data_IF_320042259646
#
_entry.id   IF_320042259646
#
_cell.length_a   1.000
_cell.length_b   1.000
_cell.length_c   1.000
_cell.angle_alpha   90.00
_cell.angle_beta   90.00
_cell.angle_gamma   90.00
#
_symmetry.space_group_name_H-M   'P 1'
#
loop_
_entity.id
_entity.type
_entity.pdbx_description
1 polymer ?
#
# COMPACT_ATOMS: atom_id res chain seq x y z
N UNK A 1 -16.59 28.95 -13.72
CA UNK A 1 -15.53 28.08 -14.66
C UNK A 1 -14.16 28.07 -13.95
N UNK A 2 -13.28 29.55 -13.51
CA UNK A 2 -11.90 29.67 -12.99
C UNK A 2 -11.63 28.72 -11.62
N UNK A 3 -12.54 28.35 -10.41
CA UNK A 3 -12.33 27.20 -9.87
C UNK A 3 -12.63 25.60 -9.87
N UNK A 4 -13.42 25.76 -10.66
CA UNK A 4 -13.26 23.73 -10.93
C UNK A 4 -11.73 23.30 -11.38
N UNK A 5 -11.36 24.45 -12.50
CA UNK A 5 -9.71 24.16 -13.06
C UNK A 5 -8.79 24.36 -12.30
N UNK A 6 -8.72 25.11 -11.06
CA UNK A 6 -8.13 24.75 -9.75
C UNK A 6 -8.37 24.04 -9.08
N UNK A 7 -9.50 23.76 -8.47
CA UNK A 7 -9.19 22.08 -8.06
C UNK A 7 -8.87 20.84 -8.45
N UNK A 8 -9.01 20.81 -9.94
CA UNK A 8 -8.38 19.26 -11.19
C UNK A 8 -7.39 19.31 -10.86
N UNK A 9 -6.54 20.65 -11.09
CA UNK A 9 -4.73 20.82 -11.50
C UNK A 9 -5.07 20.57 -9.64
N UNK A 10 -4.97 20.74 -8.79
CA UNK A 10 -4.35 20.77 -7.62
C UNK A 10 -4.85 18.78 -6.69
N UNK A 11 -5.66 18.18 -7.36
CA UNK A 11 -6.26 16.70 -7.45
C UNK A 11 -4.71 15.99 -8.20
N UNK A 12 -5.16 16.96 -9.58
CA UNK A 12 -4.20 15.97 -10.55
C UNK A 12 -2.44 16.34 -9.94
N UNK A 13 -2.24 16.90 -9.78
CA UNK A 13 -0.66 17.55 -8.85
C UNK A 13 -0.05 16.82 -8.04
N UNK A 14 -1.24 16.36 -6.86
CA UNK A 14 -1.34 15.06 -5.91
C UNK A 14 -1.13 14.34 -6.32
N UNK A 15 -2.54 13.45 -7.16
CA UNK A 15 -2.59 12.11 -7.65
C UNK A 15 -1.66 11.62 -8.61
N UNK A 16 -1.27 12.21 -9.69
CA UNK A 16 -0.06 11.87 -10.57
C UNK A 16 0.82 11.55 -10.46
N UNK A 17 1.87 12.33 -9.59
CA UNK A 17 3.00 11.55 -9.39
C UNK A 17 2.91 10.24 -8.22
N UNK A 18 1.74 10.19 -7.06
CA UNK A 18 1.44 9.05 -6.09
C UNK A 18 1.45 7.77 -7.22
N UNK A 19 0.42 7.99 -8.77
CA UNK A 19 -0.03 7.25 -9.20
C UNK A 19 1.50 6.25 -10.08
N UNK A 20 2.04 7.17 -10.23
CA UNK A 20 2.97 6.56 -11.08
C UNK A 20 4.40 6.14 -10.03
N UNK A 21 4.43 6.36 -9.24
CA UNK A 21 5.36 6.39 -7.95
C UNK A 21 4.83 4.94 -7.32
N UNK A 22 3.45 4.47 -7.67
CA UNK A 22 2.73 3.25 -7.07
C UNK A 22 2.83 2.04 -8.28
N UNK A 23 2.88 2.60 -9.93
CA UNK A 23 2.80 1.69 -10.86
C UNK A 23 4.36 1.13 -10.92
N UNK A 24 5.29 2.54 -11.02
CA UNK A 24 6.75 2.14 -10.78
C UNK A 24 7.24 1.27 -9.44
N UNK A 25 6.47 1.38 -8.51
CA UNK A 25 7.52 0.08 -7.34
C UNK A 25 6.68 -1.04 -7.85
N UNK A 26 5.65 -1.47 -8.56
CA UNK A 26 5.24 -2.72 -8.87
C UNK A 26 6.14 -3.14 -10.01
N UNK A 27 6.56 -2.62 -11.19
CA UNK A 27 7.30 -2.76 -12.12
C UNK A 27 8.58 -3.27 -11.40
N UNK A 28 8.90 -2.64 -10.73
CA UNK A 28 10.56 -2.73 -10.52
C UNK A 28 10.45 -3.97 -9.02
N UNK A 29 9.23 -4.40 -8.61
CA UNK A 29 8.69 -5.62 -7.88
C UNK A 29 9.10 -6.82 -8.91
N UNK A 30 8.11 -7.09 -10.01
CA UNK A 30 8.26 -7.74 -11.04
C UNK A 30 9.71 -7.73 -11.95
N UNK A 31 10.43 -7.00 -11.90
CA UNK A 31 11.72 -7.08 -12.80
C UNK A 31 13.12 -7.80 -11.22
N UNK A 32 12.78 -7.35 -10.14
CA UNK A 32 13.58 -7.65 -9.02
C UNK A 32 13.08 -9.50 -8.73
N UNK A 33 11.77 -9.74 -8.55
CA UNK A 33 11.28 -10.87 -8.56
C UNK A 33 11.33 -12.31 -9.60
N UNK A 34 11.91 -11.24 -10.91
CA UNK A 34 12.44 -12.34 -12.20
C UNK A 34 13.69 -12.65 -11.75
N UNK A 35 14.36 -11.50 -11.63
CA UNK A 35 15.79 -11.87 -11.35
C UNK A 35 16.57 -13.07 -9.81
N UNK A 36 15.54 -13.00 -8.98
CA UNK A 36 15.76 -13.87 -7.62
C UNK A 36 15.05 -14.93 -8.69
N UNK A 37 14.40 -15.10 -9.45
CA UNK A 37 13.73 -16.47 -9.61
C UNK A 37 14.94 -17.28 -10.49
N UNK A 38 15.76 -16.66 -10.94
CA UNK A 38 16.79 -17.21 -12.14
C UNK A 38 17.92 -17.77 -10.88
N UNK A 39 17.43 -18.12 -9.36
CA UNK A 39 18.21 -18.23 -8.58
C UNK A 39 17.97 -19.89 -8.14
N UNK A 40 17.09 -20.04 -8.12
CA UNK A 40 16.75 -21.99 -7.94
C UNK A 40 15.34 -21.73 -7.31
N UNK A 41 14.94 -23.15 -7.31
CA UNK A 41 13.70 -23.12 -6.90
C UNK A 41 13.93 -22.58 -5.24
N UNK A 42 14.52 -23.30 -4.30
CA UNK A 42 15.07 -23.62 -2.99
C UNK A 42 15.20 -22.03 -2.63
N UNK A 43 16.28 -21.31 -3.51
CA UNK A 43 16.39 -19.64 -3.06
C UNK A 43 14.88 -18.70 -3.13
N UNK A 44 14.29 -18.96 -4.49
CA UNK A 44 13.19 -18.19 -4.79
C UNK A 44 11.52 -18.53 -3.34
N UNK A 45 12.06 -20.01 -3.18
CA UNK A 45 11.12 -20.18 -2.22
C UNK A 45 11.47 -19.63 -0.38
N UNK A 46 13.01 -19.55 -0.39
CA UNK A 46 13.37 -18.72 1.00
C UNK A 46 13.43 -16.99 0.94
N UNK A 47 13.28 -16.74 -0.39
CA UNK A 47 12.70 -15.21 -0.04
C UNK A 47 11.43 -14.80 0.14
N UNK A 48 10.95 -15.51 -0.58
CA UNK A 48 8.82 -15.72 -0.77
C UNK A 48 8.73 -15.64 1.16
N UNK A 49 9.23 -16.38 1.39
CA UNK A 49 8.85 -16.81 3.24
C UNK A 49 9.83 -15.82 4.13
N UNK A 50 10.49 -15.18 3.70
CA UNK A 50 10.99 -13.71 4.32
C UNK A 50 10.49 -12.86 4.04
N UNK A 51 10.06 -12.39 2.53
CA UNK A 51 9.20 -11.32 2.38
C UNK A 51 7.62 -12.12 3.08
N UNK A 52 6.76 -12.53 2.95
CA UNK A 52 6.04 -12.95 4.31
C UNK A 52 6.06 -12.45 5.61
N UNK A 53 7.05 -12.61 5.80
CA UNK A 53 7.19 -12.35 7.35
C UNK A 53 7.56 -10.29 7.29
N UNK A 54 8.95 -10.01 6.47
CA UNK A 54 8.63 -8.71 6.04
C UNK A 54 7.43 -8.05 5.77
N UNK A 55 6.44 -8.65 5.02
CA UNK A 55 4.85 -7.77 4.92
C UNK A 55 4.55 -7.37 6.17
N UNK A 56 4.53 -8.33 7.42
CA UNK A 56 4.23 -8.07 8.61
C UNK A 56 4.43 -6.64 8.99
N UNK A 57 5.81 -6.50 8.65
CA UNK A 57 6.62 -5.13 9.38
C UNK A 57 5.77 -3.96 8.24
N UNK A 58 5.95 -4.50 7.12
CA UNK A 58 5.41 -2.86 5.96
C UNK A 58 3.87 -2.78 6.42
N UNK A 59 3.15 -3.90 6.60
CA UNK A 59 1.49 -3.40 7.20
C UNK A 59 1.32 -2.43 8.53
N UNK A 60 2.47 -2.60 9.64
CA UNK A 60 2.62 -1.77 10.71
C UNK A 60 3.10 -0.43 10.48
N UNK A 61 4.21 -0.19 9.74
CA UNK A 61 4.88 1.11 8.84
C UNK A 61 3.51 1.37 7.87
N UNK A 62 2.89 1.11 7.40
CA UNK A 62 1.82 1.94 6.41
C UNK A 62 0.68 2.27 7.11
N UNK A 63 0.56 1.47 8.61
CA UNK A 63 -0.63 2.07 9.62
C UNK A 63 -0.22 3.22 10.33
N UNK A 64 1.00 3.30 10.50
CA UNK A 64 1.62 4.61 11.13
C UNK A 64 1.47 5.59 9.96
N UNK A 65 2.17 5.64 9.05
CA UNK A 65 2.34 6.22 7.86
C UNK A 65 0.89 7.28 7.46
N UNK A 66 -0.24 5.82 7.89
CA UNK A 66 -1.37 6.87 7.26
C UNK A 66 -2.48 7.67 8.76
N UNK A 67 -1.76 7.00 9.92
CA UNK A 67 -2.10 7.67 10.66
C UNK A 67 -1.37 9.61 11.37
N UNK A 68 -0.01 9.30 10.97
CA UNK A 68 1.04 10.13 10.55
C UNK A 68 0.13 11.58 9.13
N UNK A 69 -0.47 10.56 8.19
CA UNK A 69 -1.17 11.33 7.27
C UNK A 69 -2.26 11.95 7.88
N UNK A 70 -3.18 11.58 8.64
CA UNK A 70 -4.13 12.19 8.81
C UNK A 70 -3.85 13.53 9.71
N UNK A 71 -3.25 13.00 10.59
CA UNK A 71 -2.86 14.20 11.46
C UNK A 71 -2.12 15.33 10.90
N UNK A 72 -0.89 15.55 9.98
CA UNK A 72 -0.10 16.00 9.62
C UNK A 72 -1.21 16.75 8.31
N UNK A 73 -2.20 15.70 7.66
CA UNK A 73 -3.04 16.63 7.12
C UNK A 73 -4.00 17.98 7.83
N UNK A 74 -4.74 17.39 8.42
CA UNK A 74 -5.15 18.10 9.78
C UNK A 74 -4.98 19.59 10.43
N UNK A 75 -3.42 19.32 10.92
CA UNK A 75 -3.17 20.34 11.43
C UNK A 75 -1.99 21.10 10.23
N UNK A 76 -2.33 20.71 9.22
CA UNK A 76 -1.60 21.75 8.05
C UNK A 76 -2.99 22.60 8.03
N UNK A 77 -4.28 22.20 7.99
CA UNK A 77 -5.53 22.86 7.48
C UNK A 77 -5.80 23.57 8.95
N UNK A 78 -5.47 23.80 10.05
CA UNK A 78 -5.57 24.23 11.23
C UNK A 78 -4.82 25.40 10.97
N UNK A 79 -3.27 25.54 9.93
CA UNK A 79 -2.43 26.60 10.42
C UNK A 79 -1.52 26.45 11.59
N UNK A 80 -1.63 25.46 11.89
CA UNK A 80 -0.79 24.60 13.37
C UNK A 80 0.64 24.16 13.05
N UNK A 81 1.85 24.96 12.29
CA UNK A 81 2.93 24.58 12.25
C UNK A 81 3.77 23.63 13.32
N UNK A 82 3.40 24.14 14.74
CA UNK A 82 3.82 23.19 15.58
C UNK A 82 3.64 21.99 15.92
N UNK A 83 2.44 21.63 15.75
CA UNK A 83 1.85 20.26 15.67
C UNK A 83 2.11 19.33 14.69
N UNK A 84 1.89 19.75 13.27
CA UNK A 84 2.86 19.34 12.49
C UNK A 84 4.10 18.66 12.29
N UNK A 85 4.96 19.44 13.32
CA UNK A 85 6.12 19.25 13.36
C UNK A 85 6.09 17.89 14.18
N UNK A 86 5.37 18.69 15.38
CA UNK A 86 5.47 17.44 16.45
C UNK A 86 4.67 15.86 15.89
N UNK A 87 3.75 15.91 15.52
CA UNK A 87 3.33 14.87 15.05
C UNK A 87 3.86 14.43 13.94
N UNK A 88 5.02 14.37 13.17
CA UNK A 88 5.86 14.08 12.45
C UNK A 88 6.62 13.42 13.13
N UNK A 89 7.27 13.91 13.92
CA UNK A 89 8.36 13.60 14.67
C UNK A 89 8.45 12.49 15.42
N UNK A 90 6.80 12.64 16.44
CA UNK A 90 6.26 11.37 17.46
C UNK A 90 6.06 10.07 16.23
N UNK A 91 6.01 10.57 15.23
CA UNK A 91 5.64 9.34 14.17
C UNK A 91 6.79 8.56 14.01
N UNK A 92 8.15 9.60 14.04
CA UNK A 92 8.90 9.17 12.95
C UNK A 92 9.71 8.38 13.71
N UNK A 93 9.50 8.99 15.08
CA UNK A 93 10.33 8.18 16.73
C UNK A 93 9.53 6.54 16.89
N UNK A 94 8.07 6.78 16.66
CA UNK A 94 7.69 5.27 17.26
C UNK A 94 7.82 4.18 15.77
N UNK A 95 7.85 4.92 14.38
CA UNK A 95 8.18 4.02 13.46
C UNK A 95 9.15 3.35 13.71
N UNK A 96 10.41 4.29 13.90
CA UNK A 96 11.85 3.86 13.75
C UNK A 96 12.39 2.93 15.29
N UNK A 97 11.75 3.48 16.51
CA UNK A 97 11.47 2.12 17.71
C UNK A 97 10.84 0.79 17.12
N UNK A 98 9.90 0.93 16.35
CA UNK A 98 8.95 -0.47 15.59
C UNK A 98 10.18 -1.25 14.80
N UNK A 99 10.66 -0.25 13.87
CA UNK A 99 11.66 -0.96 13.02
C UNK A 99 12.87 -1.32 13.67
N UNK A 100 13.38 -0.49 14.26
CA UNK A 100 14.52 -1.23 15.24
C UNK A 100 14.40 -2.89 16.06
N UNK A 101 12.58 -2.73 16.61
CA UNK A 101 12.74 -3.76 17.31
C UNK A 101 12.52 -4.81 16.41
N UNK A 102 11.84 -4.58 14.87
CA UNK A 102 11.88 -6.13 14.39
C UNK A 102 12.99 -6.19 13.54
N UNK A 103 14.28 -5.29 13.39
CA UNK A 103 15.56 -5.25 13.41
C UNK A 103 15.98 -6.14 13.91
N UNK A 104 16.15 -6.18 15.08
CA UNK A 104 16.65 -7.02 16.52
C UNK A 104 16.20 -8.26 16.62
N UNK A 105 14.50 -8.78 16.50
CA UNK A 105 13.90 -9.77 16.06
C UNK A 105 14.43 -10.53 15.32
N UNK A 106 14.70 -10.26 13.78
CA UNK A 106 15.56 -11.15 12.62
C UNK A 106 16.44 -11.14 12.82
N UNK A 107 17.73 -10.32 13.41
CA UNK A 107 18.76 -10.75 13.62
C UNK A 107 18.69 -11.56 14.74
N UNK A 108 18.22 -11.56 15.65
CA UNK A 108 18.49 -12.50 16.78
C UNK A 108 17.81 -13.39 16.39
N UNK A 109 17.03 -13.74 15.75
CA UNK A 109 15.99 -15.08 16.01
C UNK A 109 15.83 -15.48 14.62
N UNK A 110 16.14 -15.39 13.18
CA UNK A 110 15.95 -15.38 12.14
C UNK A 110 15.62 -17.03 11.83
N UNK A 111 16.37 -18.07 12.38
CA UNK A 111 15.81 -19.20 12.39
C UNK A 111 14.46 -20.09 12.97
N UNK A 112 14.57 -19.73 13.66
CA UNK A 112 12.98 -19.69 14.43
C UNK A 112 12.23 -19.41 14.31
N UNK A 113 12.25 -17.79 13.74
CA UNK A 113 10.80 -17.64 12.73
C UNK A 113 10.97 -18.06 11.59
N UNK A 114 11.97 -18.52 10.75
CA UNK A 114 11.74 -19.46 9.51
C UNK A 114 11.17 -20.85 9.80
N UNK A 115 11.50 -20.97 11.17
CA UNK A 115 10.98 -22.73 11.52
C UNK A 115 9.87 -22.37 11.43
N UNK A 116 8.76 -21.59 11.66
CA UNK A 116 7.21 -21.35 11.95
C UNK A 116 7.25 -21.65 10.76
N UNK A 117 7.59 -21.48 9.70
CA UNK A 117 7.09 -21.13 8.41
C UNK A 117 7.51 -22.31 7.31
N UNK A 118 8.21 -23.31 7.54
CA UNK A 118 9.24 -24.01 6.83
C UNK A 118 9.59 -25.68 7.81
N UNK A 119 9.46 -26.59 7.27
CA UNK A 119 10.21 -27.74 7.95
C UNK A 119 11.57 -28.04 6.91
N UNK A 120 11.58 -27.65 6.00
CA UNK A 120 12.66 -27.58 5.04
C UNK A 120 14.12 -27.55 5.40
N UNK A 121 14.96 -27.87 5.80
CA UNK A 121 16.36 -27.45 6.16
C UNK A 121 16.82 -26.65 5.58
N UNK A 122 17.12 -27.03 4.44
CA UNK A 122 17.65 -26.08 3.24
C UNK A 122 17.25 -24.83 2.89
N UNK A 123 15.89 -24.55 2.71
CA UNK A 123 14.53 -23.42 2.50
C UNK A 123 15.04 -22.89 3.60
N UNK A 124 14.45 -23.17 5.00
CA UNK A 124 14.69 -22.70 5.99
C UNK A 124 15.97 -21.69 6.36
N UNK A 125 17.03 -22.00 6.08
CA UNK A 125 18.65 -21.65 6.17
C UNK A 125 19.06 -20.37 5.24
N UNK A 126 18.20 -20.84 3.87
CA UNK A 126 18.36 -19.40 3.22
C UNK A 126 17.20 -18.54 3.05
N UNK A 127 15.63 -18.87 3.72
CA UNK A 127 15.02 -18.12 4.43
C UNK A 127 15.65 -16.83 5.62
N UNK A 128 15.98 -17.57 6.61
CA UNK A 128 16.84 -16.98 7.41
C UNK A 128 17.70 -15.81 6.74
N UNK A 129 18.15 -16.56 6.60
CA UNK A 129 20.15 -15.39 5.90
C UNK A 129 19.03 -14.38 5.16
N UNK A 130 18.41 -14.64 4.12
CA UNK A 130 17.74 -13.54 3.55
C UNK A 130 17.36 -12.79 4.88
N UNK A 131 16.24 -12.61 5.58
CA UNK A 131 15.95 -12.65 6.65
C UNK A 131 16.53 -11.26 7.44
N UNK A 132 17.75 -11.80 7.58
CA UNK A 132 18.49 -10.99 8.67
C UNK A 132 19.09 -10.21 7.58
N UNK A 133 19.43 -10.36 6.81
CA UNK A 133 20.16 -9.46 5.90
C UNK A 133 19.00 -8.58 5.21
N UNK A 134 17.73 -8.79 5.18
CA UNK A 134 16.60 -7.64 4.62
C UNK A 134 16.37 -6.55 5.43
N UNK A 135 16.35 -7.09 6.53
CA UNK A 135 15.78 -6.78 7.98
C UNK A 135 16.29 -5.13 8.02
N UNK A 136 18.11 -4.86 7.88
CA UNK A 136 18.48 -3.78 7.48
C UNK A 136 17.78 -2.40 6.59
N UNK A 137 16.81 -2.99 6.02
CA UNK A 137 15.72 -2.09 5.31
C UNK A 137 14.68 -1.17 6.04
N UNK A 138 14.41 -2.01 7.35
CA UNK A 138 13.55 -1.70 8.08
C UNK A 138 13.25 -0.24 8.65
N UNK A 139 14.48 0.12 8.90
CA UNK A 139 14.53 1.37 9.28
C UNK A 139 14.27 2.60 8.49
N UNK A 140 15.01 2.43 7.24
CA UNK A 140 15.21 3.13 6.15
C UNK A 140 13.53 3.30 5.51
N UNK A 141 13.19 2.36 5.64
CA UNK A 141 11.94 2.17 5.29
C UNK A 141 10.58 2.71 5.82
N UNK A 142 10.72 2.97 7.24
CA UNK A 142 9.99 3.41 8.15
C UNK A 142 10.02 4.83 7.67
N UNK A 143 11.18 5.40 7.60
CA UNK A 143 11.63 6.72 7.27
C UNK A 143 11.04 7.28 5.91
N UNK A 144 11.52 6.43 5.10
CA UNK A 144 10.76 7.17 3.46
C UNK A 144 9.68 7.31 3.72
N UNK A 145 8.81 6.21 4.08
CA UNK A 145 7.84 5.97 4.85
C UNK A 145 6.68 7.57 4.92
N UNK A 146 7.04 7.58 6.36
CA UNK A 146 6.69 8.51 7.01
C UNK A 146 7.36 10.21 5.95
N UNK A 147 8.21 10.63 5.82
CA UNK A 147 8.26 11.30 4.89
C UNK A 147 8.04 11.53 3.57
N UNK A 148 7.52 10.42 2.95
CA UNK A 148 6.79 10.35 1.65
C UNK A 148 5.35 10.75 1.98
N UNK A 149 5.06 10.59 3.29
CA UNK A 149 3.39 11.08 3.85
C UNK A 149 3.49 12.89 4.41
N UNK A 150 4.76 13.26 4.82
CA UNK A 150 4.82 14.49 4.40
C UNK A 150 4.98 15.27 3.48
N UNK A 151 5.59 14.93 2.85
CA UNK A 151 5.77 15.77 1.08
C UNK A 151 4.23 15.58 0.38
N UNK A 152 4.11 14.55 0.89
CA UNK A 152 2.33 14.36 0.13
C UNK A 152 1.53 15.48 0.72
N UNK A 153 1.56 15.50 2.26
CA UNK A 153 0.91 16.51 3.04
C UNK A 153 1.29 18.45 2.62
N UNK A 154 2.24 18.20 2.18
CA UNK A 154 3.10 19.62 1.78
C UNK A 154 2.87 19.68 0.62
N UNK A 155 1.87 19.21 -0.43
CA UNK A 155 1.64 19.27 -1.78
C UNK A 155 2.98 19.08 -2.20
N UNK A 156 4.16 18.61 -2.18
CA UNK A 156 5.49 17.71 -2.94
C UNK A 156 5.41 16.54 -3.16
N UNK A 157 4.58 15.47 -3.87
CA UNK A 157 4.71 14.30 -3.73
C UNK A 157 5.27 14.28 -5.14
N UNK A 158 6.02 15.38 -6.03
CA UNK A 158 7.20 14.47 -6.88
C UNK A 158 8.21 14.30 -6.32
N UNK A 159 8.82 15.14 -5.21
CA UNK A 159 10.04 14.45 -4.74
C UNK A 159 10.15 13.15 -4.40
N UNK A 160 9.32 12.51 -3.23
CA UNK A 160 9.10 11.48 -2.84
C UNK A 160 8.91 10.08 -4.36
N UNK A 161 8.30 10.71 -5.61
CA UNK A 161 8.66 10.08 -6.54
C UNK A 161 9.72 10.03 -7.00
N UNK A 162 10.77 11.43 -7.12
CA UNK A 162 12.19 10.93 -7.54
C UNK A 162 12.95 10.21 -7.28
N UNK A 163 12.87 10.21 -5.63
CA UNK A 163 13.78 9.54 -4.58
C UNK A 163 13.42 7.79 -5.08
N UNK A 164 12.03 7.67 -4.94
CA UNK A 164 11.78 6.29 -5.32
C UNK A 164 12.49 5.65 -6.73
N UNK A 165 12.56 6.78 -7.96
CA UNK A 165 12.66 6.38 -9.18
C UNK A 165 14.47 5.93 -9.12
N UNK A 166 15.50 6.61 -8.24
CA UNK A 166 16.30 6.87 -8.19
C UNK A 166 16.78 5.57 -7.87
N UNK A 167 16.30 5.26 -6.27
CA UNK A 167 16.24 3.78 -5.51
C UNK A 167 15.56 2.35 -6.23
N UNK A 168 14.55 2.38 -7.56
CA UNK A 168 14.61 1.56 -8.16
C UNK A 168 15.50 1.13 -9.05
N UNK A 169 16.17 2.33 -10.01
CA UNK A 169 16.90 1.98 -10.91
C UNK A 169 18.51 1.57 -10.40
N UNK A 170 18.70 1.88 -9.35
CA UNK A 170 20.10 2.07 -8.55
C UNK A 170 19.97 0.32 -8.08
N UNK A 171 18.24 -0.40 -7.57
CA UNK A 171 18.51 -1.58 -6.77
C UNK A 171 18.29 -2.27 -8.05
N UNK A 172 17.99 -2.23 -9.42
CA UNK A 172 17.88 -3.63 -10.46
C UNK A 172 19.56 -3.41 -10.59
N UNK A 173 19.99 -2.23 -10.98
CA UNK A 173 21.46 -2.39 -10.84
C UNK A 173 22.49 -2.63 -10.06
N UNK A 174 22.06 -3.00 -8.88
CA UNK A 174 22.80 -3.48 -8.05
C UNK A 174 22.72 -4.81 -7.86
N UNK A 175 21.26 -4.96 -7.85
CA UNK A 175 21.04 -6.64 -7.95
C UNK A 175 21.17 -7.28 -9.70
N UNK A 176 21.57 -6.69 -10.35
CA UNK A 176 22.28 -6.87 -11.45
C UNK A 176 23.87 -7.77 -11.46
N UNK A 177 24.20 -6.78 -10.77
CA UNK A 177 25.90 -6.73 -10.77
C UNK A 177 26.14 -8.00 -9.42
N UNK A 178 25.77 -7.63 -8.36
CA UNK A 178 25.74 -8.44 -6.64
C UNK A 178 24.99 -9.89 -6.84
N UNK A 179 23.93 -10.07 -7.91
CA UNK A 179 23.18 -11.58 -7.91
C UNK A 179 24.25 -12.01 -8.64
N UNK A 180 24.51 -11.61 -9.89
CA UNK A 180 25.29 -12.14 -11.14
C UNK A 180 26.81 -12.22 -11.24
N UNK A 181 27.16 -11.13 -10.06
CA UNK A 181 28.44 -11.62 -9.94
C UNK A 181 29.17 -10.89 -11.19
N UNK A 182 28.86 -9.22 -11.93
CA UNK A 182 29.31 -8.29 -12.76
C UNK A 182 30.41 -7.28 -12.17
N UNK A 183 31.19 -6.63 -12.69
CA UNK A 183 32.10 -5.81 -12.84
C UNK A 183 33.12 -5.98 -11.36
N UNK A 184 33.41 -7.25 -11.65
CA UNK A 184 34.78 -7.89 -10.50
C UNK A 184 34.17 -8.20 -9.32
N UNK A 185 32.70 -8.10 -9.28
CA UNK A 185 32.12 -8.91 -8.07
C UNK A 185 32.21 -10.24 -8.04
N UNK A 186 32.35 -11.51 -6.97
CA UNK A 186 32.12 -12.23 -6.85
C UNK A 186 30.21 -12.88 -7.27
N UNK A 187 29.82 -13.66 -7.64
CA UNK A 187 28.18 -13.98 -7.51
C UNK A 187 27.86 -14.18 -6.28
N UNK A 188 26.45 -12.99 -5.86
CA UNK A 188 26.62 -13.80 -4.03
C UNK A 188 25.06 -13.59 -4.42
N UNK A 189 24.35 -14.02 -5.17
CA UNK A 189 22.99 -14.97 -5.03
C UNK A 189 22.26 -14.38 -4.61
N UNK A 190 21.49 -14.61 -3.48
CA UNK A 190 20.28 -14.20 -2.94
C UNK A 190 21.18 -12.81 -2.01
N UNK A 191 22.20 -13.24 -1.37
CA UNK A 191 22.71 -12.41 -0.51
C UNK A 191 23.09 -11.08 -1.26
N UNK A 192 23.13 -11.54 -2.10
CA UNK A 192 23.31 -10.09 -3.05
C UNK A 192 22.00 -8.74 -3.75
N UNK A 193 21.23 -10.16 -3.39
CA UNK A 193 19.79 -9.37 -3.63
C UNK A 193 19.22 -8.45 -2.55
N UNK A 194 19.39 -9.01 -1.15
CA UNK A 194 19.43 -8.37 -0.06
C UNK A 194 20.11 -7.34 0.20
N UNK A 195 20.88 -7.73 -0.24
CA UNK A 195 22.03 -6.37 -0.27
C UNK A 195 21.92 -5.13 -1.06
N UNK A 196 21.51 -5.59 -2.12
CA UNK A 196 21.43 -4.44 -3.19
C UNK A 196 19.57 -3.48 -2.72
N UNK A 197 18.55 -4.82 -2.36
CA UNK A 197 17.41 -3.69 -1.71
C UNK A 197 18.18 -2.61 -0.64
N UNK A 198 18.82 -3.52 0.85
CA UNK A 198 19.02 -2.54 1.64
C UNK A 198 20.19 -1.24 1.07
N UNK A 199 20.77 -1.34 0.23
CA UNK A 199 21.50 -0.54 0.17
C UNK A 199 20.50 0.40 -0.99
N UNK A 200 19.50 0.43 -1.62
CA UNK A 200 18.71 0.98 -2.61
C UNK A 200 17.42 1.91 -1.68
N UNK A 201 17.30 1.44 -0.71
CA UNK A 201 16.26 1.81 0.39
C UNK A 201 16.98 2.35 1.50
N UNK A 202 18.34 2.75 1.98
CA UNK A 202 19.25 3.52 2.46
C UNK A 202 19.47 4.62 1.63
N UNK A 203 19.76 4.81 0.12
CA UNK A 203 19.97 5.85 -0.75
C UNK A 203 18.25 7.05 -0.78
N UNK A 204 17.73 6.03 -0.91
CA UNK A 204 15.86 6.60 -0.97
C UNK A 204 15.62 7.17 0.27
N UNK A 205 16.19 7.16 1.45
CA UNK A 205 15.62 7.53 2.63
C UNK A 205 16.83 8.92 2.67
N UNK A 206 18.05 8.26 2.17
CA UNK A 206 18.96 9.91 2.62
C UNK A 206 18.55 10.68 1.60
N UNK A 207 17.99 10.61 0.47
CA UNK A 207 17.81 11.34 -0.79
C UNK A 207 16.63 11.91 -0.20
N UNK A 208 15.47 11.57 0.41
CA UNK A 208 14.39 12.31 1.15
C UNK A 208 14.60 13.18 2.09
N UNK A 209 15.74 12.69 3.11
CA UNK A 209 16.44 13.82 4.31
C UNK A 209 16.61 14.59 3.39
N UNK A 210 17.75 14.85 2.62
CA UNK A 210 18.26 15.57 1.75
C UNK A 210 17.48 16.86 1.29
N UNK A 211 16.40 16.23 0.54
CA UNK A 211 15.42 17.18 0.04
C UNK A 211 14.44 17.98 1.62
N UNK A 212 14.12 17.19 2.35
CA UNK A 212 13.69 17.52 3.60
C UNK A 212 14.25 18.95 4.14
N UNK A 213 16.29 18.79 4.31
CA UNK A 213 16.95 20.22 4.70
C UNK A 213 16.88 21.15 3.75
N UNK A 214 16.67 21.06 2.46
CA UNK A 214 16.46 21.68 1.32
C UNK A 214 15.86 23.06 1.84
N UNK A 215 14.55 21.93 1.59
CA UNK A 215 12.82 22.52 1.72
C UNK A 215 13.11 23.74 3.04
N UNK A 216 13.81 23.57 3.99
CA UNK A 216 13.73 24.33 5.00
C UNK A 216 12.58 24.28 6.08
N UNK A 217 11.76 23.11 6.03
CA UNK A 217 10.80 22.91 6.68
C UNK A 217 11.18 22.52 8.11
N UNK A 218 12.50 22.10 8.39
CA UNK A 218 13.13 21.70 9.99
C UNK A 218 13.36 22.85 10.67
N UNK A 219 14.25 23.94 9.61
CA UNK A 219 14.76 25.13 10.05
C UNK A 219 13.79 26.56 10.47
N UNK A 220 12.73 26.56 9.68
CA UNK A 220 12.15 27.81 10.52
C UNK A 220 11.13 27.65 11.70
N UNK A 221 11.52 27.57 12.91
CA UNK A 221 11.10 27.60 14.06
C UNK A 221 10.85 29.11 14.12
N UNK A 222 10.22 29.48 14.62
CA UNK A 222 9.52 30.96 14.83
C UNK A 222 10.53 30.74 16.30
N UNK A 223 11.30 31.86 16.19
CA UNK A 223 11.53 32.15 18.02
C UNK A 223 10.40 32.68 18.36
N UNK A 224 10.41 31.89 19.84
CA UNK A 224 8.94 31.78 20.97
C UNK A 224 8.25 30.37 20.77
N UNK A 225 8.30 29.68 19.73
CA UNK A 225 7.97 28.20 20.26
C UNK A 225 8.51 27.61 21.25
N UNK A 226 7.63 27.39 22.29
CA UNK A 226 8.23 26.03 23.09
C UNK A 226 8.83 24.90 22.46
N UNK A 227 9.83 24.52 22.90
CA UNK A 227 10.54 23.37 22.24
C UNK A 227 9.34 22.41 22.34
N UNK A 228 9.36 21.73 21.52
CA UNK A 228 8.22 20.48 20.95
C UNK A 228 8.21 19.60 22.34
N UNK A 229 7.90 20.17 23.50
CA UNK A 229 6.98 18.88 24.20
C UNK A 229 6.77 17.69 23.51
N UNK A 230 7.19 16.23 23.70
CA UNK A 230 6.41 15.23 22.89
C UNK A 230 5.20 15.09 23.88
N UNK A 231 4.27 15.84 24.25
CA UNK A 231 2.88 15.81 24.60
C UNK A 231 2.01 15.89 23.61
N UNK A 232 1.83 14.29 22.98
CA UNK A 232 0.79 13.84 22.39
C UNK A 232 -0.97 13.81 23.07
N UNK A 233 -1.97 13.60 22.32
CA UNK A 233 -2.84 12.83 22.88
C UNK A 233 -2.82 11.50 22.30
N UNK A 234 -2.29 10.59 23.22
CA UNK A 234 -1.71 9.12 23.25
C UNK A 234 -3.35 8.56 23.01
N UNK A 235 -4.45 9.01 23.59
CA UNK A 235 -5.92 8.14 23.60
C UNK A 235 -6.48 8.35 22.19
N UNK A 236 -5.92 9.39 21.26
CA UNK A 236 -6.51 9.99 19.99
C UNK A 236 -5.72 9.22 18.95
N UNK A 237 -4.30 9.20 18.90
CA UNK A 237 -3.55 8.43 18.51
C UNK A 237 -3.90 6.69 18.57
N UNK A 238 -4.10 6.01 19.83
CA UNK A 238 -4.19 5.03 19.24
C UNK A 238 -5.79 4.42 19.18
N UNK A 239 -7.03 5.50 18.97
CA UNK A 239 -7.79 5.42 18.62
C UNK A 239 -7.77 5.38 17.50
N UNK A 240 -6.99 5.83 16.26
CA UNK A 240 -6.62 6.22 15.13
C UNK A 240 -6.20 4.78 14.40
N UNK A 241 -4.87 4.56 15.16
CA UNK A 241 -4.26 2.96 14.77
C UNK A 241 -4.46 2.14 14.77
N UNK A 242 -5.04 1.47 16.58
CA UNK A 242 -5.30 0.60 16.52
C UNK A 242 -6.82 0.04 15.82
N UNK A 243 -7.46 0.80 15.28
CA UNK A 243 -8.03 0.02 14.20
C UNK A 243 -7.60 0.09 12.83
N UNK A 244 -6.41 0.77 12.53
CA UNK A 244 -6.25 0.78 11.22
C UNK A 244 -5.28 -0.85 10.99
N UNK A 245 -4.75 -1.18 12.17
CA UNK A 245 -3.93 -2.08 12.47
C UNK A 245 -4.60 -3.23 12.25
N UNK A 246 -5.91 -3.55 12.98
CA UNK A 246 -7.05 -4.26 13.19
C UNK A 246 -7.25 -4.88 11.46
N UNK A 247 -7.90 -3.62 10.91
CA UNK A 247 -7.80 -3.50 9.27
C UNK A 247 -7.02 -4.15 8.26
N UNK A 248 -6.07 -3.94 8.37
CA UNK A 248 -5.29 -4.07 7.53
C UNK A 248 -4.66 -6.03 7.75
N UNK A 249 -4.66 -6.02 9.02
CA UNK A 249 -4.19 -7.84 9.58
C UNK A 249 -6.19 -8.95 9.33
N UNK A 250 -6.66 -7.79 9.07
CA UNK A 250 -8.24 -8.76 8.72
C UNK A 250 -8.08 -9.14 7.43
N UNK A 251 -8.06 -8.10 6.59
CA UNK A 251 -7.98 -8.01 5.40
C UNK A 251 -6.73 -8.66 4.49
N UNK A 252 -5.49 -8.82 5.60
CA UNK A 252 -4.44 -9.78 4.58
C UNK A 252 -5.07 -11.42 4.86
N UNK A 253 -5.62 -11.23 6.49
CA UNK A 253 -6.15 -12.91 6.79
C UNK A 253 -7.34 -12.99 5.35
N UNK A 254 -8.40 -12.24 4.85
CA UNK A 254 -9.24 -12.26 3.93
C UNK A 254 -8.66 -12.45 2.45
N UNK A 255 -7.31 -11.91 2.28
CA UNK A 255 -6.95 -12.18 1.23
C UNK A 255 -6.02 -13.66 0.71
N UNK A 256 -5.71 -14.32 2.26
CA UNK A 256 -4.99 -15.25 2.28
C UNK A 256 -6.20 -16.35 1.91
N UNK A 257 -7.57 -16.15 2.70
CA UNK A 257 -8.17 -17.38 2.96
C UNK A 257 -8.74 -17.46 1.44
N UNK A 258 -9.06 -16.38 -0.09
CA UNK A 258 -9.21 -16.11 -0.96
C UNK A 258 -8.20 -17.36 -1.94
N UNK A 259 -6.97 -16.86 -1.60
CA UNK A 259 -5.75 -17.36 -1.94
C UNK A 259 -5.78 -19.39 -1.85
N UNK A 260 -5.97 -19.88 -0.65
CA UNK A 260 -6.65 -20.96 -0.34
C UNK A 260 -7.93 -21.58 -1.24
N UNK A 261 -9.11 -21.00 -1.24
CA UNK A 261 -10.32 -21.15 -1.79
C UNK A 261 -9.48 -22.05 -3.51
N UNK A 262 -8.94 -20.80 -4.40
CA UNK A 262 -8.32 -20.86 -5.34
C UNK A 262 -7.58 -22.15 -5.49
N UNK A 263 -6.59 -22.04 -4.61
CA UNK A 263 -5.91 -22.72 -4.31
C UNK A 263 -6.47 -24.55 -4.52
N UNK A 264 -7.08 -24.66 -3.55
CA UNK A 264 -8.47 -25.71 -3.60
C UNK A 264 -9.02 -26.32 -4.34
N UNK A 265 -9.26 -25.19 -5.62
CA UNK A 265 -10.14 -25.47 -6.48
C UNK A 265 -9.64 -26.42 -7.22
N UNK A 266 -8.13 -25.81 -8.10
CA UNK A 266 -7.45 -26.86 -8.93
C UNK A 266 -6.39 -25.73 -9.50
N UNK A 267 -5.15 -26.31 -9.58
CA UNK A 267 -3.93 -26.05 -10.18
C UNK A 267 -4.07 -24.80 -10.80
N UNK A 268 -4.93 -25.41 -12.45
CA UNK A 268 -5.41 -24.15 -13.61
C UNK A 268 -6.19 -23.03 -12.97
N UNK A 269 -6.93 -22.90 -11.73
CA UNK A 269 -7.29 -21.95 -11.18
C UNK A 269 -6.31 -20.78 -10.26
N UNK A 270 -5.92 -21.42 -9.63
CA UNK A 270 -4.76 -20.22 -8.96
C UNK A 270 -4.08 -20.27 -10.22
N UNK A 271 -3.39 -20.52 -11.15
CA UNK A 271 -2.47 -20.52 -12.23
C UNK A 271 -3.49 -18.95 -13.05
N UNK A 272 -4.33 -19.35 -13.04
CA UNK A 272 -5.33 -18.05 -13.77
C UNK A 272 -5.03 -16.96 -12.93
N UNK A 273 -5.06 -16.83 -11.19
CA UNK A 273 -5.66 -15.71 -10.69
C UNK A 273 -4.23 -15.24 -10.59
N UNK A 274 -3.18 -15.83 -10.58
CA UNK A 274 -1.89 -15.41 -10.58
C UNK A 274 -1.33 -14.90 -11.29
N UNK A 275 -1.73 -15.15 -12.83
CA UNK A 275 -1.73 -14.33 -14.01
C UNK A 275 -2.57 -13.04 -14.06
N UNK A 276 -3.95 -12.83 -13.00
CA UNK A 276 -4.16 -11.45 -13.11
C UNK A 276 -3.59 -10.60 -12.26
N UNK A 277 -3.10 -10.90 -11.18
CA UNK A 277 -2.53 -10.09 -10.90
C UNK A 277 -1.61 -8.88 -11.07
N UNK A 278 -0.99 -9.03 -12.24
CA UNK A 278 0.22 -7.64 -12.46
C UNK A 278 -0.93 -6.68 -12.77
N UNK A 279 -2.28 -6.88 -13.65
CA UNK A 279 -3.34 -6.13 -14.16
C UNK A 279 -3.96 -5.48 -13.04
N UNK A 280 -4.31 -6.36 -12.13
CA UNK A 280 -4.87 -5.82 -10.99
C UNK A 280 -3.98 -4.71 -10.27
N UNK A 281 -2.51 -5.10 -10.11
CA UNK A 281 -1.66 -4.17 -9.26
C UNK A 281 -1.33 -2.74 -10.28
N UNK A 282 -1.65 -2.89 -11.47
CA UNK A 282 -1.30 -1.98 -12.62
C UNK A 282 -2.53 -0.71 -12.20
N UNK A 283 -3.93 -1.33 -12.64
CA UNK A 283 -5.60 -0.64 -12.42
C UNK A 283 -5.10 0.04 -10.87
N UNK A 284 -5.17 -0.97 -9.50
CA UNK A 284 -5.00 -0.03 -8.70
C UNK A 284 -3.66 0.74 -8.11
N UNK A 285 -2.71 0.40 -8.34
CA UNK A 285 -1.37 1.52 -8.64
C UNK A 285 -2.06 3.39 -9.27
N UNK A 286 -2.51 2.53 -10.49
CA UNK A 286 -2.69 4.05 -11.38
C UNK A 286 -4.12 5.13 -10.43
N UNK A 287 -4.18 4.82 -9.66
CA UNK A 287 -5.86 5.23 -9.16
C UNK A 287 -5.39 5.18 -7.78
N UNK A 288 -4.53 4.93 -7.16
CA UNK A 288 -4.19 5.01 -5.77
C UNK A 288 -3.88 6.74 -5.25
N UNK A 289 -3.67 7.22 -6.48
CA UNK A 289 -2.73 8.36 -6.15
C UNK A 289 -4.40 9.31 -6.09
N UNK A 290 -5.65 9.22 -6.68
CA UNK A 290 -6.96 9.71 -6.18
C UNK A 290 -7.62 9.57 -4.51
N UNK A 291 -6.91 8.38 -4.16
CA UNK A 291 -7.32 8.17 -2.39
C UNK A 291 -6.35 9.01 -2.10
N UNK A 292 -4.99 8.81 -2.16
CA UNK A 292 -4.12 9.72 -1.34
C UNK A 292 -4.51 11.17 -1.77
N UNK A 293 -4.83 12.11 -2.90
CA UNK A 293 -5.22 13.12 -3.26
C UNK A 293 -6.41 13.68 -1.64
N UNK A 294 -7.20 12.45 -1.92
CA UNK A 294 -8.87 12.67 -1.29
C UNK A 294 -8.10 12.88 0.29
N UNK A 295 -7.49 11.71 0.96
CA UNK A 295 -6.64 12.26 2.05
C UNK A 295 -6.55 13.38 2.73
N UNK A 296 -4.94 13.89 1.45
CA UNK A 296 -4.57 15.16 1.72
C UNK A 296 -5.55 16.44 1.45
N UNK A 297 -6.63 16.74 0.68
CA UNK A 297 -7.47 17.70 0.61
C UNK A 297 -8.08 17.52 1.33
N UNK A 298 -9.46 16.94 1.95
CA UNK A 298 -10.21 16.63 2.78
C UNK A 298 -9.34 16.97 4.16
N UNK A 299 -8.99 16.42 4.02
CA UNK A 299 -7.97 16.46 5.74
C UNK A 299 -6.98 17.63 6.22
N UNK A 300 -7.40 18.21 5.14
CA UNK A 300 -6.81 20.17 5.03
C UNK A 300 -8.34 20.77 5.98
N UNK A 301 -9.18 20.60 4.63
CA UNK A 301 -10.89 21.07 4.53
C UNK A 301 -11.25 20.89 6.03
N UNK A 302 -11.43 19.60 6.96
CA UNK A 302 -11.45 19.09 7.71
C UNK A 302 -10.82 20.01 8.86
N UNK A 303 -9.72 19.51 8.92
CA UNK A 303 -8.41 20.33 9.65
C UNK A 303 -9.06 21.93 9.99
N UNK A 304 -9.27 22.84 8.38
CA UNK A 304 -9.69 24.65 8.97
C UNK A 304 -11.36 24.40 9.25
N UNK A 305 -11.65 23.63 9.65
CA UNK A 305 -13.17 23.81 10.21
C UNK A 305 -13.84 23.84 8.62
N UNK A 306 -13.83 23.50 7.45
CA UNK A 306 -14.55 23.86 6.11
C UNK A 306 -15.22 22.25 5.59
N UNK A 307 -16.08 22.08 6.85
CA UNK A 307 -16.59 20.81 6.62
C UNK A 307 -17.31 20.27 5.19
N UNK A 308 -18.78 22.17 4.66
CA UNK A 308 -19.04 21.76 3.51
C UNK A 308 -17.99 21.62 2.16
N UNK A 309 -17.09 22.21 2.40
CA UNK A 309 -15.92 22.20 1.47
C UNK A 309 -15.21 21.07 0.99
N UNK A 310 -15.01 20.40 2.61
CA UNK A 310 -14.54 18.83 2.64
C UNK A 310 -15.43 18.22 1.53
N UNK A 311 -17.16 18.35 2.23
CA UNK A 311 -17.46 17.43 1.85
C UNK A 311 -18.30 17.06 0.11
N UNK A 312 -18.04 18.44 -0.48
CA UNK A 312 -18.10 18.77 -1.88
C UNK A 312 -16.76 18.27 -2.73
N UNK A 313 -15.78 18.39 -2.11
CA UNK A 313 -14.20 17.94 -2.81
C UNK A 313 -14.19 16.46 -2.92
N UNK A 314 -14.90 15.64 -1.52
CA UNK A 314 -15.38 14.45 -1.30
C UNK A 314 -16.37 13.78 -2.75
N UNK A 315 -17.08 14.31 -2.99
CA UNK A 315 -17.99 14.44 -4.41
C UNK A 315 -17.07 14.34 -5.19
N UNK A 316 -16.57 15.17 -5.71
CA UNK A 316 -15.57 15.43 -7.05
C UNK A 316 -14.80 14.39 -7.09
N UNK A 317 -13.86 13.98 -5.96
CA UNK A 317 -12.98 13.31 -5.82
C UNK A 317 -13.27 11.48 -6.48
N UNK A 318 -14.64 10.87 -5.81
CA UNK A 318 -15.46 10.11 -6.17
C UNK A 318 -16.14 9.78 -7.65
N UNK A 319 -16.51 11.13 -7.91
CA UNK A 319 -16.74 11.51 -9.46
C UNK A 319 -15.25 10.84 -10.19
N UNK A 320 -14.46 11.56 -10.42
CA UNK A 320 -12.96 11.64 -10.49
C UNK A 320 -12.57 9.82 -10.71
N UNK A 321 -12.67 9.36 -9.48
CA UNK A 321 -12.53 7.75 -9.23
C UNK A 321 -13.66 7.20 -9.83
N UNK A 322 -14.67 7.10 -10.50
CA UNK A 322 -15.70 6.54 -11.11
C UNK A 322 -15.75 6.35 -12.19
N UNK A 323 -15.38 7.95 -13.07
CA UNK A 323 -14.63 8.14 -14.45
C UNK A 323 -13.49 7.33 -14.98
N UNK A 324 -12.56 7.31 -13.86
CA UNK A 324 -11.22 6.99 -14.04
C UNK A 324 -11.50 5.06 -13.92
N UNK A 325 -12.12 5.01 -13.17
CA UNK A 325 -12.12 3.26 -12.99
C UNK A 325 -12.78 2.73 -14.17
N UNK A 326 -13.90 3.14 -14.42
CA UNK A 326 -14.51 2.96 -15.62
C UNK A 326 -13.95 2.94 -16.93
N UNK A 327 -12.95 4.06 -17.34
CA UNK A 327 -12.29 4.09 -17.95
C UNK A 327 -11.21 3.15 -18.45
N UNK A 328 -10.08 2.78 -17.15
CA UNK A 328 -9.39 1.85 -17.11
C UNK A 328 -9.82 0.10 -17.31
N UNK A 329 -11.76 -0.23 -16.53
CA UNK A 329 -11.84 -1.51 -16.97
C UNK A 329 -12.08 -1.27 -18.29
N UNK A 330 -13.02 -0.62 -18.91
CA UNK A 330 -12.83 -0.62 -20.73
C UNK A 330 -11.61 -1.09 -21.37
N UNK A 331 -10.48 -0.41 -20.69
CA UNK A 331 -8.74 -0.67 -21.34
C UNK A 331 -8.42 -1.84 -21.38
N UNK A 332 -8.59 -3.00 -19.38
CA UNK A 332 -8.80 -3.96 -19.11
C UNK A 332 -9.72 -4.97 -19.88
N UNK A 333 -10.72 -4.78 -20.40
CA UNK A 333 -11.37 -5.60 -21.58
C UNK A 333 -11.14 -5.77 -22.70
N UNK A 334 -10.54 -4.41 -23.42
CA UNK A 334 -10.10 -4.42 -25.03
C UNK A 334 -8.58 -5.18 -24.55
N UNK A 335 -7.94 -4.99 -23.55
CA UNK A 335 -6.16 -6.11 -23.69
C UNK A 335 -6.27 -6.82 -22.85
N UNK A 336 -7.28 -7.56 -22.19
CA UNK A 336 -6.68 -8.74 -21.68
C UNK A 336 -7.03 -10.29 -22.48
N UNK A 337 -7.07 -10.08 -24.12
CA UNK A 337 -6.92 -11.07 -24.67
C UNK A 337 -5.15 -11.18 -25.09
N UNK A 338 -5.04 -9.99 -25.60
CA UNK A 338 -3.45 -9.38 -26.32
C UNK A 338 -2.21 -9.82 -24.93
N UNK A 339 -2.93 -9.73 -23.59
CA UNK A 339 -1.93 -9.88 -22.32
C UNK A 339 -1.90 -11.00 -22.01
N UNK A 340 -2.81 -11.89 -22.01
CA UNK A 340 -2.80 -13.04 -21.73
C UNK A 340 -2.03 -14.19 -23.15
N UNK A 341 -2.35 -13.67 -24.18
CA UNK A 341 -1.53 -13.95 -25.72
C UNK A 341 0.18 -14.17 -25.15
N UNK A 342 0.91 -13.41 -24.49
CA UNK A 342 2.09 -13.05 -24.25
C UNK A 342 2.20 -14.53 -22.97
N UNK A 343 1.39 -15.48 -22.57
CA UNK A 343 2.36 -16.12 -21.60
C UNK A 343 2.12 -17.15 -22.57
N UNK A 344 3.08 -18.46 -21.99
CA UNK A 344 3.11 -19.37 -22.81
C UNK A 344 2.53 -20.62 -21.07
N UNK A 345 1.26 -20.70 -21.50
CA UNK A 345 0.52 -21.52 -20.62
C UNK A 345 -0.82 -22.28 -22.00
N UNK A 346 -1.60 -23.53 -20.99
CA UNK A 346 -2.44 -23.48 -21.43
C UNK A 346 -3.92 -22.99 -21.74
N UNK A 347 -4.49 -23.45 -22.82
CA UNK A 347 -5.16 -23.04 -23.57
C UNK A 347 -6.89 -22.73 -22.74
N UNK A 348 -6.72 -23.73 -21.83
CA UNK A 348 -8.09 -23.75 -20.78
C UNK A 348 -7.65 -22.76 -19.36
N UNK A 349 -6.05 -22.49 -19.14
CA UNK A 349 -5.62 -21.29 -17.90
C UNK A 349 -5.77 -19.97 -19.15
N UNK A 350 -5.88 -19.77 -20.31
CA UNK A 350 -5.53 -18.44 -20.98
C UNK A 350 -7.07 -17.99 -20.80
N UNK A 351 -8.11 -18.91 -21.24
CA UNK A 351 -9.55 -18.51 -21.57
C UNK A 351 -10.55 -18.53 -20.35
N UNK A 352 -9.66 -18.99 -19.04
CA UNK A 352 -9.99 -18.89 -17.19
C UNK A 352 -9.84 -17.28 -16.81
N UNK A 353 -8.24 -16.76 -16.80
CA UNK A 353 -7.49 -15.92 -16.82
C UNK A 353 -7.88 -14.59 -17.91
N UNK A 354 -8.73 -14.81 -18.79
CA UNK A 354 -9.74 -13.69 -19.63
C UNK A 354 -11.18 -13.56 -19.03
N UNK A 355 -11.57 -14.38 -18.63
CA UNK A 355 -13.26 -14.52 -17.98
C UNK A 355 -12.82 -13.64 -16.78
N UNK A 356 -11.80 -14.17 -16.15
CA UNK A 356 -11.06 -13.31 -14.69
C UNK A 356 -11.02 -12.27 -15.13
N UNK A 357 -10.45 -11.29 -15.96
CA UNK A 357 -10.22 -10.27 -15.93
C UNK A 357 -11.61 -9.72 -16.66
N UNK A 358 -12.10 -10.20 -17.22
CA UNK A 358 -13.89 -9.67 -17.49
C UNK A 358 -14.37 -9.39 -16.04
N UNK A 359 -14.47 -10.08 -15.20
CA UNK A 359 -15.16 -10.77 -13.97
C UNK A 359 -14.67 -8.95 -13.38
N UNK A 360 -13.61 -9.15 -13.11
CA UNK A 360 -12.55 -7.73 -12.39
C UNK A 360 -12.81 -6.54 -13.26
N UNK A 361 -12.91 -6.53 -14.60
CA UNK A 361 -13.42 -4.99 -14.77
C UNK A 361 -14.81 -4.55 -14.66
N UNK A 362 -15.54 -5.59 -14.59
CA UNK A 362 -17.01 -4.90 -13.99
C UNK A 362 -16.99 -4.62 -12.38
N UNK A 363 -16.07 -5.18 -11.62
CA UNK A 363 -16.02 -5.37 -10.39
C UNK A 363 -15.07 -3.60 -9.52
N UNK A 364 -13.95 -3.25 -10.41
CA UNK A 364 -12.97 -2.01 -10.50
C UNK A 364 -13.35 -1.08 -10.45
N UNK A 365 -14.73 -0.75 -10.93
CA UNK A 365 -15.23 0.49 -10.10
C UNK A 365 -15.82 0.66 -8.99
N UNK A 366 -16.62 -0.55 -8.31
CA UNK A 366 -16.90 -0.57 -6.93
C UNK A 366 -15.11 -0.36 -6.14
N UNK A 367 -14.35 -1.14 -6.60
CA UNK A 367 -13.02 -1.52 -5.58
C UNK A 367 -12.24 -0.15 -5.91
N UNK A 368 -12.56 0.51 -6.84
CA UNK A 368 -11.40 1.88 -6.74
C UNK A 368 -12.03 3.00 -6.09
N UNK A 369 -13.54 2.94 -6.01
CA UNK A 369 -14.34 3.83 -5.15
C UNK A 369 -14.53 3.46 -3.60
N UNK A 370 -14.44 2.24 -3.18
CA UNK A 370 -14.01 1.83 -1.79
C UNK A 370 -12.60 2.25 -1.62
N UNK A 371 -11.45 2.47 -1.92
CA UNK A 371 -10.18 2.81 -2.27
C UNK A 371 -10.26 4.50 -1.52
N UNK A 372 -11.02 5.18 -2.80
CA UNK A 372 -11.14 6.42 -2.60
C UNK A 372 -12.13 7.09 -0.87
N UNK A 373 -13.27 6.12 -1.10
CA UNK A 373 -14.02 6.46 0.19
C UNK A 373 -13.57 6.01 1.33
N UNK A 374 -13.38 5.10 1.69
CA UNK A 374 -12.46 3.97 2.87
C UNK A 374 -11.06 4.65 3.02
N UNK A 375 -10.59 4.44 2.19
CA UNK A 375 -8.85 4.74 2.43
C UNK A 375 -8.43 6.17 2.38
N UNK A 376 -9.04 7.10 1.54
CA UNK A 376 -9.18 8.75 1.26
C UNK A 376 -9.99 9.52 2.33
N UNK A 377 -11.12 9.04 1.89
CA UNK A 377 -12.32 10.41 2.19
C UNK A 377 -12.60 9.73 3.65
N UNK A 378 -13.26 8.88 3.99
CA UNK A 378 -13.80 8.30 5.80
C UNK A 378 -12.39 8.43 6.47
N UNK A 379 -11.24 8.11 6.38
CA UNK A 379 -10.30 8.10 7.18
C UNK A 379 -9.18 9.53 7.74
N UNK A 380 -9.63 10.22 6.42
CA UNK A 380 -9.28 11.39 6.62
C UNK A 380 -9.67 12.42 8.44
N UNK A 381 -10.96 11.55 8.51
CA UNK A 381 -11.53 12.34 9.73
C UNK A 381 -11.23 11.70 10.94
N UNK A 382 -10.38 10.50 10.96
CA UNK A 382 -9.44 9.91 12.18
C UNK A 382 -10.97 9.60 12.63
N UNK A 383 -11.42 8.94 11.78
CA UNK A 383 -12.47 7.91 12.23
C UNK A 383 -12.40 6.56 11.89
N UNK A 384 -11.27 5.74 11.81
CA UNK A 384 -10.83 5.17 11.47
C UNK A 384 -11.78 3.87 11.70
N UNK A 385 -12.19 3.58 12.99
CA UNK A 385 -13.06 2.40 13.43
C UNK A 385 -13.89 2.14 12.61
N UNK A 386 -15.22 3.31 11.35
CA UNK A 386 -15.53 2.97 10.38
C UNK A 386 -14.95 2.22 9.09
N UNK A 387 -13.94 2.51 9.06
CA UNK A 387 -13.19 1.72 8.03
C UNK A 387 -12.76 0.44 8.01
N UNK A 388 -12.82 -0.18 9.39
CA UNK A 388 -12.56 -1.38 10.52
C UNK A 388 -13.82 -1.96 9.95
N UNK A 389 -14.70 -1.37 10.29
CA UNK A 389 -15.61 -2.29 10.55
C UNK A 389 -16.80 -2.51 9.31
N UNK A 390 -16.07 -1.41 7.87
CA UNK A 390 -16.77 -1.81 6.89
C UNK A 390 -15.90 -3.15 6.09
N UNK A 391 -14.43 -2.99 5.90
CA UNK A 391 -13.60 -4.03 5.91
C UNK A 391 -14.04 -5.62 6.54
N UNK A 392 -14.19 -5.30 7.65
CA UNK A 392 -14.42 -6.67 8.57
C UNK A 392 -15.42 -7.19 8.18
N UNK A 393 -16.94 -6.32 8.23
CA UNK A 393 -18.25 -6.92 7.47
C UNK A 393 -17.93 -7.33 5.80
N UNK A 394 -17.33 -6.84 5.00
CA UNK A 394 -17.19 -7.03 3.36
C UNK A 394 -16.80 -8.54 3.56
N UNK A 395 -15.16 -8.26 4.48
CA UNK A 395 -14.60 -9.76 3.66
C UNK A 395 -14.91 -10.51 4.50
N UNK A 396 -15.62 -10.63 6.04
CA UNK A 396 -15.52 -11.98 6.53
C UNK A 396 -17.02 -11.90 7.01
N UNK A 397 -18.49 -11.31 6.97
CA UNK A 397 -19.83 -11.90 6.29
C UNK A 397 -20.10 -12.03 5.03
N UNK A 398 -19.29 -11.34 4.03
CA UNK A 398 -19.97 -11.56 2.75
C UNK A 398 -18.89 -12.82 1.84
N UNK A 399 -17.83 -11.37 1.30
CA UNK A 399 -16.76 -12.39 0.39
C UNK A 399 -16.11 -13.45 0.73
N UNK A 400 -15.22 -13.85 2.40
CA UNK A 400 -15.48 -15.53 3.10
C UNK A 400 -16.48 -16.05 2.20
N UNK A 401 -17.70 -15.94 3.20
CA UNK A 401 -18.90 -16.85 2.95
C UNK A 401 -19.30 -17.26 1.62
N UNK A 402 -19.25 -16.13 0.52
CA UNK A 402 -19.31 -16.30 -0.86
C UNK A 402 -17.86 -16.81 -1.67
N UNK A 403 -17.01 -16.92 -0.99
CA UNK A 403 -15.94 -17.74 -1.75
C UNK A 403 -16.13 -18.72 -1.87
N UNK A 404 -16.48 -19.50 -0.10
CA UNK A 404 -16.29 -20.84 0.14
C UNK A 404 -17.59 -21.35 -0.52
N UNK A 405 -19.06 -21.21 -0.56
CA UNK A 405 -20.04 -21.14 -0.90
C UNK A 405 -20.17 -21.66 -2.43
N UNK A 406 -19.27 -20.58 -3.20
CA UNK A 406 -19.22 -20.84 -4.72
C UNK A 406 -18.59 -22.00 -5.09
N UNK A 407 -17.23 -21.94 -4.31
CA UNK A 407 -16.29 -22.82 -4.71
C UNK A 407 -16.87 -24.06 -4.17
N UNK A 408 -17.32 -24.60 -3.29
CA UNK A 408 -17.43 -26.11 -2.77
C UNK A 408 -18.39 -26.19 -2.69
N UNK A 409 -20.12 -25.58 -2.49
CA UNK A 409 -20.79 -26.41 -2.69
C UNK A 409 -21.69 -26.01 -3.87
N UNK A 410 -21.37 -24.36 -4.46
CA UNK A 410 -21.89 -24.95 -5.66
C UNK A 410 -21.42 -25.23 -6.73
N UNK A 411 -19.55 -25.41 -6.57
CA UNK A 411 -18.73 -26.14 -7.66
C UNK A 411 -18.66 -25.49 -8.71
N UNK A 412 -18.52 -24.10 -8.89
CA UNK A 412 -18.59 -23.31 -9.47
C UNK A 412 -17.20 -22.97 -10.61
N UNK A 413 -16.82 -22.58 -11.37
CA UNK A 413 -15.77 -22.23 -12.11
C UNK A 413 -15.26 -20.89 -11.56
N UNK A 414 -13.91 -20.81 -11.55
CA UNK A 414 -13.02 -19.82 -10.76
C UNK A 414 -13.41 -18.39 -11.54
N UNK A 415 -13.71 -18.03 -12.91
CA UNK A 415 -14.36 -16.82 -12.77
C UNK A 415 -15.76 -16.54 -12.03
N UNK A 416 -16.48 -17.13 -11.86
CA UNK A 416 -18.22 -16.86 -11.14
C UNK A 416 -17.22 -17.19 -9.75
N UNK A 417 -16.75 -17.94 -9.28
CA UNK A 417 -16.44 -17.82 -7.70
C UNK A 417 -15.44 -15.89 -7.56
N UNK A 418 -14.59 -16.24 -8.48
CA UNK A 418 -14.34 -14.93 -8.28
C UNK A 418 -15.00 -13.40 -8.48
N UNK A 419 -15.92 -13.89 -9.34
CA UNK A 419 -17.09 -12.16 -9.20
C UNK A 419 -18.01 -12.47 -8.45
N UNK A 420 -18.62 -13.68 -7.55
CA UNK A 420 -19.53 -13.75 -6.38
C UNK A 420 -18.34 -13.05 -5.45
N UNK A 421 -17.28 -13.70 -4.88
CA UNK A 421 -16.68 -13.26 -4.14
C UNK A 421 -16.51 -11.78 -3.78
N UNK A 422 -16.01 -11.23 -5.01
CA UNK A 422 -15.83 -10.01 -4.98
C UNK A 422 -17.21 -8.80 -5.31
N UNK A 423 -18.48 -9.36 -5.13
CA UNK A 423 -19.24 -8.95 -4.82
C UNK A 423 -19.25 -8.20 -3.33
N UNK A 424 -18.25 -8.50 -2.46
CA UNK A 424 -18.09 -8.00 -0.85
C UNK A 424 -17.95 -6.46 -1.12
N UNK A 425 -17.02 -5.47 -2.65
CA UNK A 425 -17.09 -4.72 -3.09
C UNK A 425 -18.27 -3.95 -3.15
N UNK A 426 -19.22 -4.09 -3.61
CA UNK A 426 -20.51 -3.84 -3.63
C UNK A 426 -21.21 -3.43 -1.98
N UNK A 427 -20.88 -4.61 -1.08
CA UNK A 427 -21.41 -4.65 0.07
C UNK A 427 -20.81 -3.07 0.48
N UNK A 428 -19.19 -3.36 0.80
CA UNK A 428 -18.64 -1.64 1.55
C UNK A 428 -18.87 -0.95 1.08
N UNK A 429 -19.05 -0.36 -0.71
CA UNK A 429 -19.28 0.86 -1.29
C UNK A 429 -20.68 1.15 -0.69
N UNK A 430 -21.66 -0.05 -0.35
CA UNK A 430 -23.16 0.40 0.11
C UNK A 430 -23.09 1.52 1.29
N UNK A 431 -22.45 0.41 2.65
CA UNK A 431 -22.55 0.74 3.52
C UNK A 431 -21.55 2.07 3.84
N UNK A 432 -20.17 2.39 3.19
CA UNK A 432 -19.18 3.56 2.71
C UNK A 432 -20.21 4.32 2.62
N UNK A 433 -21.03 4.36 1.39
CA UNK A 433 -22.37 5.57 1.04
C UNK A 433 -22.89 5.93 2.68
N UNK A 434 -23.27 5.59 3.03
CA UNK A 434 -24.65 5.49 4.06
C UNK A 434 -23.58 6.06 5.13
N UNK A 435 -22.30 5.41 5.67
CA UNK A 435 -21.07 6.47 6.86
C UNK A 435 -21.46 8.06 5.86
N UNK A 436 -20.80 8.04 4.86
CA UNK A 436 -20.45 9.21 3.49
C UNK A 436 -21.65 9.89 3.77
N UNK A 437 -22.63 9.62 3.80
CA UNK A 437 -24.53 10.74 3.61
C UNK A 437 -24.43 10.98 4.97
N UNK A 438 -24.17 10.33 6.16
CA UNK A 438 -24.58 10.46 7.50
C UNK A 438 -23.45 11.42 8.03
N UNK A 439 -22.35 11.75 7.24
CA UNK A 439 -21.55 12.90 7.89
C UNK A 439 -20.71 12.80 9.14
N UNK A 440 -20.96 11.78 9.67
CA UNK A 440 -20.67 11.46 11.14
C UNK A 440 -18.79 11.55 11.16
N UNK A 441 -17.98 10.91 9.44
CA UNK A 441 -17.06 10.96 9.58
C UNK A 441 -16.10 11.76 9.56
N UNK A 442 -16.48 13.76 9.87
CA UNK A 442 -16.31 14.56 9.66
C UNK A 442 -16.04 14.83 11.21
N UNK A 443 -14.85 14.73 11.21
CA UNK A 443 -14.28 15.01 12.85
C UNK A 443 -13.06 15.78 12.65
N UNK A 444 -12.88 17.04 13.12
CA UNK A 444 -11.91 17.98 13.42
C UNK A 444 -10.78 17.32 14.66
N UNK A 445 -9.62 17.25 14.09
CA UNK A 445 -8.85 16.67 15.43
C UNK A 445 -8.32 17.89 16.81
N UNK A 446 -8.38 17.74 17.57
CA UNK A 446 -7.97 18.44 18.91
C UNK A 446 -6.47 18.59 18.95
N UNK A 447 -6.20 19.66 18.92
CA UNK A 447 -3.96 20.34 19.12
C UNK A 447 -4.29 19.89 20.78
N UNK A 448 -3.08 19.67 20.83
CA UNK A 448 -3.19 19.52 22.39
C UNK A 448 -2.12 20.86 22.77
#
# INVERSE_FOLDING_TARGET
MKTKDHFFKAVCTLAIPVALQSMLQSSFSMVDQIMIGQLGEINVAGVGLAGKFASIYSVVISAIGAVAGIMIAQYLGQKNRSEVRRSFFTNLLLGAGIAGMFMVICTLFPNQIMGAYTRDVQTRQAAAEYLMLISGTFVPMAGATLLSTLFRCLEKPRLPLYASILSALLNTGLNYIMIFGKLGISPMGVRGAAFATVISQCANFLLMLLMLSKNGFLLKSNEGEPTATLRMNWGQYWSMLLPLLVCEVVWSLGENVYAAIYGHMSTDASAAMTLTNPIQGLVIGALCGLSQAASVIIGKHLGSGENEKAYWSAKKLLLYGAIGSVFLSIIVIFTSKAYVGIYQVDNVVKAMTVQILFAYAVVVPFKVLNMILGGGIIRSGGRTKYVMFIDMVGTWCFGVPLGLLSAFVWKLSIPYVYFLLSLEECIRFGISLIVFHRRKWMNQLEAV
#
